data_IF_534939537988
#
_entry.id   IF_534939537988
#
_cell.length_a   1.000
_cell.length_b   1.000
_cell.length_c   1.000
_cell.angle_alpha   90.00
_cell.angle_beta   90.00
_cell.angle_gamma   90.00
#
_symmetry.space_group_name_H-M   'P 1'
#
loop_
_entity.id
_entity.type
_entity.pdbx_description
1 polymer ?
#
# COMPACT_ATOMS: atom_id res chain seq x y z
N UNK A 1 26.08 -15.67 1.50
CA UNK A 1 25.63 -14.65 0.24
C UNK A 1 24.46 -13.67 1.09
N UNK A 2 24.88 -12.25 1.23
CA UNK A 2 23.17 -11.37 1.61
C UNK A 2 22.47 -11.78 0.84
N UNK A 3 21.23 -11.89 1.29
CA UNK A 3 20.23 -11.82 0.49
C UNK A 3 19.81 -10.08 0.62
N UNK A 4 20.14 -9.52 -0.81
CA UNK A 4 20.06 -8.52 -1.08
C UNK A 4 18.13 -8.04 -2.10
N UNK A 5 17.84 -7.71 -1.31
CA UNK A 5 15.99 -7.79 -1.36
C UNK A 5 15.59 -6.38 -2.30
N UNK A 6 15.33 -6.94 -3.73
CA UNK A 6 15.33 -5.73 -4.43
C UNK A 6 14.55 -4.63 -3.80
N UNK A 7 15.22 -2.80 -4.99
CA UNK A 7 14.52 -2.21 -4.01
C UNK A 7 13.04 -1.75 -5.20
N UNK A 8 12.67 -2.57 -6.37
CA UNK A 8 11.94 -2.61 -6.57
C UNK A 8 11.52 -3.82 -7.19
N UNK A 9 10.17 -4.73 -7.21
CA UNK A 9 9.73 -5.58 -8.14
C UNK A 9 9.06 -5.17 -8.86
N UNK A 10 8.47 -5.87 -10.64
CA UNK A 10 7.63 -5.35 -11.46
C UNK A 10 6.94 -6.93 -11.52
N UNK A 11 5.84 -6.53 -11.38
CA UNK A 11 4.70 -8.07 -12.15
C UNK A 11 4.06 -7.37 -13.21
N UNK A 12 5.05 -8.60 -14.05
CA UNK A 12 4.03 -9.12 -15.68
C UNK A 12 3.19 -9.89 -15.54
N UNK A 13 1.93 -9.00 -15.72
CA UNK A 13 0.94 -10.29 -16.52
C UNK A 13 1.04 -10.15 -17.95
N UNK A 14 1.32 -11.47 -17.96
CA UNK A 14 1.27 -12.26 -19.48
C UNK A 14 -0.20 -12.27 -20.42
N UNK A 15 -1.22 -12.83 -19.21
CA UNK A 15 -2.23 -13.30 -19.58
C UNK A 15 -3.03 -11.87 -19.91
N UNK A 16 -2.96 -10.41 -19.67
CA UNK A 16 -3.46 -9.29 -20.54
C UNK A 16 -2.00 -8.37 -21.25
N UNK A 17 -2.29 -8.90 -22.39
CA UNK A 17 -1.00 -8.48 -23.49
C UNK A 17 0.33 -7.80 -22.64
N UNK A 18 1.01 -8.50 -21.43
CA UNK A 18 2.39 -8.37 -21.63
C UNK A 18 2.51 -6.88 -20.55
N UNK A 19 1.38 -6.62 -19.74
CA UNK A 19 1.06 -5.65 -18.99
C UNK A 19 1.83 -5.59 -17.92
N UNK A 20 2.47 -4.14 -17.12
CA UNK A 20 2.67 -4.27 -15.69
C UNK A 20 1.63 -4.79 -15.02
N UNK A 21 1.51 -5.65 -14.49
CA UNK A 21 0.18 -6.12 -13.36
C UNK A 21 0.77 -5.02 -12.19
N UNK A 22 1.98 -4.70 -11.47
CA UNK A 22 1.90 -4.19 -10.56
C UNK A 22 3.27 -4.16 -10.03
N UNK A 23 4.10 -2.73 -9.15
CA UNK A 23 5.16 -2.69 -9.10
C UNK A 23 4.61 -2.69 -7.08
N UNK A 24 5.70 -3.25 -7.08
CA UNK A 24 6.13 -3.43 -5.57
C UNK A 24 7.05 -2.77 -5.16
N UNK A 25 7.51 -1.34 -4.30
CA UNK A 25 8.13 -0.87 -3.76
C UNK A 25 8.78 -1.24 -2.36
N UNK A 26 9.94 -1.21 -2.40
CA UNK A 26 10.48 -1.32 -0.69
C UNK A 26 11.64 -0.24 -0.68
N UNK A 27 11.69 0.50 -1.67
CA UNK A 27 12.64 1.84 -1.69
C UNK A 27 12.39 3.03 -0.53
N UNK A 28 13.25 3.54 0.55
CA UNK A 28 12.91 4.36 1.41
C UNK A 28 12.24 5.76 0.83
N UNK A 29 13.42 6.27 -0.36
CA UNK A 29 13.36 7.12 -1.39
C UNK A 29 12.09 7.45 -1.94
N UNK A 30 11.32 6.30 -2.43
CA UNK A 30 10.35 6.44 -2.73
C UNK A 30 8.60 7.50 -2.00
N UNK A 31 8.23 8.74 -2.06
CA UNK A 31 7.35 9.45 -1.61
C UNK A 31 6.56 10.02 -2.99
N UNK A 32 4.91 9.97 -2.46
CA UNK A 32 4.50 10.64 -3.14
C UNK A 32 4.44 11.83 -3.09
N UNK A 33 3.51 12.62 -3.76
CA UNK A 33 3.61 14.08 -4.01
C UNK A 33 3.14 14.80 -2.41
N UNK A 34 2.43 13.79 -1.31
CA UNK A 34 2.08 14.82 -0.16
C UNK A 34 3.36 14.47 0.86
N UNK A 35 4.17 13.69 0.75
CA UNK A 35 5.41 13.09 1.24
C UNK A 35 5.20 11.57 2.17
N UNK A 36 4.25 11.11 1.60
CA UNK A 36 3.75 9.96 2.25
C UNK A 36 4.99 8.67 1.26
N UNK A 37 5.43 8.03 2.12
CA UNK A 37 5.77 6.79 1.99
C UNK A 37 6.39 5.71 2.94
N UNK A 38 7.42 4.86 2.30
CA UNK A 38 7.73 3.96 3.73
C UNK A 38 8.30 4.66 5.10
N UNK A 39 8.28 4.04 6.00
CA UNK A 39 7.98 4.75 7.70
C UNK A 39 7.12 5.77 7.73
N UNK A 40 6.15 6.22 7.33
CA UNK A 40 4.87 6.93 7.08
C UNK A 40 3.99 6.40 8.26
N UNK A 41 3.32 6.74 8.83
CA UNK A 41 2.01 6.20 9.95
C UNK A 41 1.16 6.53 9.35
N UNK A 42 0.01 5.31 9.48
CA UNK A 42 -1.42 5.42 8.65
C UNK A 42 -1.83 6.76 8.82
N UNK A 43 -2.20 7.09 9.90
CA UNK A 43 -3.05 8.48 10.57
C UNK A 43 -2.34 9.91 9.31
N UNK A 44 -1.06 9.46 8.95
CA UNK A 44 -0.42 10.56 8.51
C UNK A 44 -0.95 10.29 6.97
N UNK A 45 -1.49 8.97 6.10
CA UNK A 45 -2.45 8.78 4.87
C UNK A 45 -3.82 9.62 5.35
N UNK A 46 -4.10 8.83 6.14
CA UNK A 46 -5.82 9.83 6.11
C UNK A 46 -6.34 10.74 6.32
N UNK A 47 -4.73 11.74 6.94
CA UNK A 47 -4.76 13.51 6.65
C UNK A 47 -4.25 13.52 5.39
N UNK A 48 -3.34 12.58 4.94
CA UNK A 48 -3.08 13.20 3.50
C UNK A 48 -4.14 12.47 2.14
N UNK A 49 -5.23 11.73 2.63
CA UNK A 49 -5.65 10.86 1.51
C UNK A 49 -6.97 10.23 1.37
N UNK A 50 -7.86 10.33 0.76
CA UNK A 50 -8.91 9.09 1.53
C UNK A 50 -8.62 7.44 0.77
N UNK A 51 -8.58 7.01 2.13
CA UNK A 51 -8.26 5.36 2.45
C UNK A 51 -9.78 5.14 1.65
N UNK A 52 -9.03 4.06 0.65
CA UNK A 52 -10.81 3.19 0.24
C UNK A 52 -11.22 2.39 1.03
N UNK A 53 -10.13 1.60 1.23
CA UNK A 53 -10.48 0.23 2.23
C UNK A 53 -8.71 -0.06 3.29
N UNK A 54 -9.00 -0.65 4.53
CA UNK A 54 -7.48 -1.38 4.99
C UNK A 54 -8.26 -2.67 5.52
N UNK A 55 -7.23 -3.68 4.32
CA UNK A 55 -7.65 -5.28 4.75
C UNK A 55 -6.21 -6.24 4.01
N UNK A 56 -6.28 -7.42 4.20
CA UNK A 56 -5.44 -8.51 4.25
C UNK A 56 -5.61 -8.74 2.52
N UNK A 57 -4.16 -8.38 2.08
CA UNK A 57 -3.73 -9.28 0.63
C UNK A 57 -3.79 -10.62 0.83
N UNK A 58 -2.73 -11.60 0.05
CA UNK A 58 -2.72 -12.44 0.63
C UNK A 58 -0.53 -12.56 1.46
N UNK A 59 -1.40 -11.96 2.73
CA UNK A 59 -0.56 -12.12 4.26
C UNK A 59 -1.02 -10.76 5.02
N UNK A 60 -0.14 -10.06 4.12
CA UNK A 60 0.01 -8.49 4.86
C UNK A 60 -1.42 -7.47 4.65
N UNK A 61 -1.19 -6.90 5.89
CA UNK A 61 -1.83 -5.66 5.57
C UNK A 61 -2.07 -4.26 5.07
N UNK A 62 -2.97 -4.27 4.27
CA UNK A 62 -2.64 -2.86 3.27
C UNK A 62 -3.58 -1.51 3.85
N UNK A 63 -3.34 -0.64 3.35
CA UNK A 63 -4.51 0.35 3.13
C UNK A 63 -4.13 1.36 1.57
N UNK A 64 -5.24 1.13 1.08
CA UNK A 64 -5.34 1.49 -0.28
C UNK A 64 -5.89 3.27 -0.68
N UNK A 65 -5.07 3.78 -1.40
CA UNK A 65 -5.44 4.79 -2.05
C UNK A 65 -5.96 4.52 -3.42
N UNK A 66 -7.04 4.73 -3.42
CA UNK A 66 -7.89 3.89 -4.86
C UNK A 66 -7.40 5.33 -6.15
N UNK A 67 -7.51 6.30 -5.89
CA UNK A 67 -7.24 7.76 -6.45
C UNK A 67 -6.26 7.69 -7.03
N UNK A 68 -4.94 6.98 -6.35
CA UNK A 68 -3.51 6.73 -6.46
C UNK A 68 -3.04 5.83 -7.21
N UNK A 69 -3.58 4.42 -7.02
CA UNK A 69 -3.32 3.33 -7.65
C UNK A 69 -2.05 2.58 -6.69
N UNK A 70 -2.35 3.13 -5.38
CA UNK A 70 -1.77 2.37 -4.48
C UNK A 70 -1.86 1.97 -3.31
N UNK A 71 -1.76 0.94 -2.67
CA UNK A 71 -2.01 0.44 -1.18
C UNK A 71 -0.30 -0.06 -0.72
N UNK A 72 -0.51 0.57 0.39
CA UNK A 72 0.26 1.14 1.93
C UNK A 72 0.40 -0.26 2.66
N UNK A 73 1.80 -1.59 2.36
CA UNK A 73 1.36 -2.02 3.05
C UNK A 73 2.04 -1.45 4.79
N UNK A 74 1.18 -2.56 5.76
CA UNK A 74 1.46 -2.05 7.10
C UNK A 74 2.21 -3.09 7.93
N UNK A 75 2.66 -2.10 9.00
CA UNK A 75 3.65 -3.25 10.00
C UNK A 75 2.76 -3.69 10.39
N UNK A 76 1.31 -4.37 10.60
CA UNK A 76 -0.07 -4.71 11.32
C UNK A 76 -0.32 -6.02 11.36
N UNK A 77 0.08 -6.71 11.70
CA UNK A 77 -0.38 -8.60 11.42
C UNK A 77 -1.86 -8.78 12.50
N UNK A 78 -2.16 -8.15 13.15
CA UNK A 78 -2.96 -8.62 14.84
C UNK A 78 -3.57 -7.18 14.97
N UNK A 79 -5.05 -7.15 13.79
CA UNK A 79 -6.17 -6.43 13.71
C UNK A 79 -6.86 -7.14 15.49
N UNK A 80 -7.66 -6.60 16.12
CA UNK A 80 -8.79 -6.95 16.99
C UNK A 80 -9.89 -7.75 16.47
N UNK A 81 -10.31 -9.05 17.24
CA UNK A 81 -11.14 -9.96 17.27
C UNK A 81 -12.58 -8.67 16.42
N UNK A 82 -13.09 -7.91 16.86
CA UNK A 82 -13.62 -6.55 16.82
C UNK A 82 -13.86 -5.94 14.43
N UNK A 83 -12.26 -5.71 14.81
CA UNK A 83 -11.88 -5.77 13.34
C UNK A 83 -12.21 -6.62 12.25
N UNK A 84 -11.75 -7.93 12.98
CA UNK A 84 -12.30 -9.14 11.97
C UNK A 84 -13.96 -9.13 11.99
N UNK A 85 -14.69 -9.04 12.60
CA UNK A 85 -16.25 -8.78 12.43
C UNK A 85 -16.68 -7.65 11.97
N UNK A 86 -16.12 -6.88 12.01
CA UNK A 86 -17.07 -5.75 11.63
C UNK A 86 -16.32 -4.75 10.22
N UNK A 87 -15.10 -5.33 10.21
CA UNK A 87 -13.97 -4.52 9.01
C UNK A 87 -14.07 -3.04 9.44
N UNK A 88 -14.03 -2.36 10.83
CA UNK A 88 -14.30 -1.30 10.55
C UNK A 88 -12.60 -0.66 10.72
N UNK A 89 -11.89 0.12 10.16
CA UNK A 89 -10.95 0.70 9.32
C UNK A 89 -10.44 1.26 10.49
N UNK A 90 -10.96 1.92 11.25
CA UNK A 90 -11.11 3.13 12.76
C UNK A 90 -10.22 1.92 13.26
N UNK A 91 -10.54 1.04 13.88
CA UNK A 91 -9.58 -0.09 14.79
C UNK A 91 -8.26 -0.15 14.43
N UNK A 92 -8.05 0.10 13.14
CA UNK A 92 -6.59 -0.58 12.90
C UNK A 92 -5.66 1.42 13.19
N UNK A 93 -4.85 1.12 14.00
CA UNK A 93 -4.29 2.47 15.28
C UNK A 93 -3.56 3.05 13.83
N UNK A 94 -3.50 4.09 13.86
CA UNK A 94 -2.89 5.36 12.98
C UNK A 94 -1.01 4.97 13.34
N UNK A 95 -0.77 4.80 14.56
CA UNK A 95 0.41 4.67 14.51
C UNK A 95 1.36 2.91 13.67
N UNK A 96 0.40 2.56 12.81
CA UNK A 96 0.73 1.54 12.10
C UNK A 96 1.96 2.27 10.82
N UNK A 97 2.59 1.25 10.71
CA UNK A 97 4.07 1.67 9.93
C UNK A 97 3.70 1.29 8.55
N UNK A 98 3.91 2.48 7.36
CA UNK A 98 4.30 1.66 5.80
C UNK A 98 5.57 0.77 5.96
N UNK A 99 5.49 -0.37 5.11
CA UNK A 99 6.76 -0.66 5.14
C UNK A 99 7.47 -1.14 3.69
N UNK A 100 6.01 -1.34 2.81
CA UNK A 100 6.42 -1.18 1.26
C UNK A 100 5.23 -0.90 1.05
N UNK A 101 5.30 -0.44 -0.20
CA UNK A 101 3.75 0.15 -1.82
C UNK A 101 4.05 -0.96 -2.86
N UNK A 102 2.83 -1.27 -2.98
CA UNK A 102 2.22 -1.72 -4.24
C UNK A 102 1.77 -0.15 -5.28
N UNK A 103 2.05 0.08 -6.20
CA UNK A 103 1.70 0.52 -7.04
C UNK A 103 0.58 -0.61 -8.31
N UNK A 104 -0.66 -0.18 -8.49
CA UNK A 104 -1.28 -0.45 -9.99
C UNK A 104 -2.11 0.22 -10.08
N UNK A 105 -2.19 -0.44 -11.78
CA UNK A 105 -3.82 0.70 -12.42
C UNK A 105 -4.78 0.31 -11.70
N UNK A 106 -5.56 1.57 -11.41
CA UNK A 106 -6.47 1.51 -10.31
C UNK A 106 -7.63 2.07 -11.67
N UNK A 107 -7.20 2.12 -12.71
CA UNK A 107 -8.03 3.28 -13.96
C UNK A 107 -8.64 4.63 -13.56
N UNK A 108 -8.24 4.87 -12.44
CA UNK A 108 -8.49 6.29 -11.86
C UNK A 108 -7.50 6.93 -11.54
N UNK A 109 -6.19 6.80 -11.60
CA UNK A 109 -5.50 7.34 -11.15
C UNK A 109 -5.07 8.50 -12.22
N UNK A 110 -5.31 9.43 -11.45
CA UNK A 110 -5.13 11.25 -12.22
C UNK A 110 -3.47 10.82 -13.04
N UNK A 111 -3.87 11.00 -14.51
CA UNK A 111 -2.47 10.92 -15.07
C UNK A 111 -1.59 12.60 -14.52
N UNK A 112 -0.47 11.92 -14.28
CA UNK A 112 0.51 13.40 -13.74
C UNK A 112 0.18 14.58 -15.29
N UNK A 113 0.36 15.49 -14.58
CA UNK A 113 0.19 16.83 -16.05
C UNK A 113 1.66 17.23 -15.96
#
# INVERSE_FOLDING_TARGET
MQNVEPSITVAIDKENDWIVGGIHIKDQRFKTSKGIGIGSALGQIRKAYKVSWIDFGEGPLFANVEDLGISFELDFSKPSDEWYRTRNQSLIPDSARVVSINVYDSGKAKKAD
#
